data_IF_300955962327
#
_entry.id   IF_300955962327
#
_cell.length_a   1.000
_cell.length_b   1.000
_cell.length_c   1.000
_cell.angle_alpha   90.00
_cell.angle_beta   90.00
_cell.angle_gamma   90.00
#
_symmetry.space_group_name_H-M   'P 1'
#
loop_
_entity.id
_entity.type
_entity.pdbx_description
1 polymer ?
#
# COMPACT_ATOMS: atom_id res chain seq x y z
N UNK A 1 -8.62 -11.59 25.85
CA UNK A 1 -9.76 -10.70 25.93
C UNK A 1 -8.93 -8.99 25.64
N UNK A 2 -7.87 -8.62 25.01
CA UNK A 2 -7.49 -7.60 25.13
C UNK A 2 -7.19 -6.63 23.14
N UNK A 3 -7.95 -7.13 22.44
CA UNK A 3 -8.18 -7.02 21.03
C UNK A 3 -9.14 -5.90 20.86
N UNK A 4 -9.80 -5.08 21.42
CA UNK A 4 -10.56 -4.58 21.14
C UNK A 4 -10.45 -3.25 21.73
N UNK A 5 -9.41 -2.37 21.27
CA UNK A 5 -9.31 -0.97 21.15
C UNK A 5 -9.20 -0.60 19.97
N UNK A 6 -10.36 0.00 19.32
CA UNK A 6 -10.54 0.22 17.73
C UNK A 6 -9.52 0.88 17.40
N UNK A 7 -8.33 0.70 16.72
CA UNK A 7 -7.38 1.30 16.19
C UNK A 7 -8.09 2.26 15.05
N UNK A 8 -9.32 2.05 14.69
CA UNK A 8 -10.33 3.24 13.82
C UNK A 8 -10.66 4.29 14.88
N UNK A 9 -9.67 5.08 15.26
CA UNK A 9 -10.48 5.77 16.74
C UNK A 9 -11.94 6.47 15.81
N UNK A 10 -12.62 7.06 16.75
CA UNK A 10 -13.76 7.41 16.34
C UNK A 10 -13.91 9.53 15.61
N UNK A 11 -13.29 8.93 14.34
CA UNK A 11 -12.55 10.27 13.66
C UNK A 11 -13.65 10.31 13.29
N UNK A 12 -14.76 11.32 13.56
CA UNK A 12 -15.83 11.85 12.57
C UNK A 12 -15.18 12.89 11.42
N UNK A 13 -15.61 12.67 10.41
CA UNK A 13 -15.15 13.45 8.80
C UNK A 13 -15.44 15.19 8.95
N UNK A 14 -15.50 15.61 10.27
CA UNK A 14 -15.74 17.14 10.58
C UNK A 14 -14.15 17.71 10.11
N UNK A 15 -13.39 18.01 9.16
CA UNK A 15 -12.64 18.85 9.37
C UNK A 15 -13.03 20.31 9.56
N UNK A 16 -14.29 20.85 9.01
CA UNK A 16 -15.38 21.54 8.87
C UNK A 16 -15.35 22.80 10.15
N UNK A 17 -15.89 21.89 11.40
CA UNK A 17 -15.31 22.56 12.37
C UNK A 17 -13.91 23.05 13.14
N UNK A 18 -13.15 23.76 12.28
CA UNK A 18 -11.90 24.17 12.58
C UNK A 18 -12.03 24.95 14.00
N UNK A 19 -13.05 25.31 14.74
CA UNK A 19 -13.39 25.67 16.00
C UNK A 19 -13.24 25.32 17.22
N UNK A 20 -13.54 23.46 16.91
CA UNK A 20 -13.34 22.55 18.15
C UNK A 20 -11.96 21.51 18.05
N UNK A 21 -11.61 21.52 19.15
CA UNK A 21 -10.66 20.59 18.87
C UNK A 21 -10.97 19.32 18.97
N UNK A 22 -10.16 18.17 17.91
CA UNK A 22 -10.23 17.31 17.57
C UNK A 22 -9.93 16.40 18.64
N UNK A 23 -10.05 16.84 19.93
CA UNK A 23 -9.50 16.21 21.41
C UNK A 23 -9.82 16.85 22.17
N UNK A 24 -11.03 16.37 22.80
CA UNK A 24 -11.45 16.85 23.99
C UNK A 24 -10.28 16.17 25.00
N UNK A 25 -9.61 16.89 25.34
CA UNK A 25 -9.06 16.79 27.16
C UNK A 25 -7.51 17.52 27.00
N UNK A 26 -7.26 18.92 27.06
CA UNK A 26 -5.89 18.83 27.62
C UNK A 26 -4.69 18.65 26.76
N UNK A 27 -4.60 19.67 26.27
CA UNK A 27 -2.99 20.61 25.71
C UNK A 27 -3.09 20.55 24.41
N UNK A 28 -2.47 22.23 24.03
CA UNK A 28 -2.90 22.65 22.82
C UNK A 28 -2.34 21.94 21.30
N UNK A 29 -3.86 21.29 20.95
CA UNK A 29 -3.33 20.60 19.57
C UNK A 29 -2.15 21.22 18.61
N UNK A 30 -0.86 20.15 18.37
CA UNK A 30 -0.16 20.21 18.49
C UNK A 30 0.18 19.60 16.59
N UNK A 31 -0.44 20.88 15.98
CA UNK A 31 -0.32 20.45 14.49
C UNK A 31 0.99 20.94 14.01
N UNK A 32 1.92 19.77 13.76
CA UNK A 32 3.60 19.85 13.34
C UNK A 32 3.42 20.38 11.74
N UNK A 33 4.20 21.22 11.14
CA UNK A 33 3.88 22.02 9.74
C UNK A 33 4.88 20.47 9.10
N UNK A 34 4.01 20.45 7.64
CA UNK A 34 3.79 19.17 6.75
C UNK A 34 4.70 19.38 5.34
N UNK A 35 5.50 19.05 4.80
CA UNK A 35 5.80 18.97 3.34
C UNK A 35 5.62 17.91 2.45
N UNK A 36 4.64 18.10 1.53
CA UNK A 36 3.95 17.15 0.68
C UNK A 36 4.89 17.14 -0.19
N UNK A 37 5.71 15.79 -0.57
CA UNK A 37 6.49 15.99 -1.57
C UNK A 37 5.96 15.16 -2.64
N UNK A 38 5.77 15.92 -4.16
CA UNK A 38 5.14 14.85 -5.09
C UNK A 38 6.14 14.66 -6.53
N UNK A 39 6.74 13.56 -7.08
CA UNK A 39 7.11 13.24 -7.96
C UNK A 39 7.07 13.03 -9.24
N UNK A 40 7.02 14.00 -10.31
CA UNK A 40 6.07 14.19 -11.58
C UNK A 40 7.44 14.53 -12.60
N UNK A 41 7.48 12.93 -13.97
CA UNK A 41 7.85 12.99 -14.92
C UNK A 41 6.61 12.60 -15.91
N UNK A 42 6.81 13.73 -16.85
CA UNK A 42 5.37 13.80 -17.74
C UNK A 42 4.42 13.27 -17.07
N UNK A 43 3.74 13.92 -16.29
CA UNK A 43 2.56 14.11 -15.68
C UNK A 43 1.89 15.10 -15.71
N UNK A 44 1.61 15.97 -16.42
CA UNK A 44 0.77 17.25 -16.76
C UNK A 44 -0.79 17.34 -16.18
N UNK A 45 -1.92 16.50 -16.84
CA UNK A 45 -2.56 16.02 -16.86
C UNK A 45 -2.99 15.49 -15.34
N UNK A 46 -2.35 15.06 -14.77
CA UNK A 46 -2.50 14.53 -13.31
C UNK A 46 -2.21 15.54 -12.14
N UNK A 47 -0.87 16.66 -13.08
CA UNK A 47 -0.89 17.56 -11.78
C UNK A 47 -1.83 18.39 -11.92
N UNK A 48 -2.05 18.80 -12.80
CA UNK A 48 -3.75 19.81 -13.22
C UNK A 48 -4.30 19.78 -12.09
N UNK A 49 -5.04 17.95 -12.19
CA UNK A 49 -5.88 17.31 -11.68
C UNK A 49 -5.83 17.50 -9.91
N UNK A 50 -4.29 17.30 -9.46
CA UNK A 50 -3.60 17.26 -8.03
C UNK A 50 -3.57 18.01 -7.56
N UNK A 51 -3.00 19.34 -7.69
CA UNK A 51 -2.53 20.45 -6.92
C UNK A 51 -4.02 21.55 -6.53
N UNK A 52 -5.35 21.17 -7.19
CA UNK A 52 -6.25 21.60 -6.63
C UNK A 52 -6.17 21.00 -5.36
N UNK A 53 -6.40 19.88 -5.19
CA UNK A 53 -6.69 18.98 -4.44
C UNK A 53 -5.91 19.11 -3.16
N UNK A 54 -4.27 19.24 -3.55
CA UNK A 54 -3.50 18.65 -2.78
C UNK A 54 -3.52 20.91 -2.04
N UNK A 55 -3.82 21.83 -2.27
CA UNK A 55 -3.94 23.24 -2.22
C UNK A 55 -5.18 23.47 -1.05
N UNK A 56 -6.02 22.52 -1.54
CA UNK A 56 -7.45 22.67 -1.15
C UNK A 56 -7.43 21.79 0.98
N UNK A 57 -6.10 21.71 0.70
CA UNK A 57 -6.04 20.38 2.01
C UNK A 57 -6.58 21.93 3.33
N UNK A 58 -7.15 20.94 4.47
CA UNK A 58 -7.59 21.73 5.89
C UNK A 58 -6.53 21.46 7.31
N UNK A 59 -5.63 21.92 6.45
CA UNK A 59 -4.32 22.17 7.78
C UNK A 59 -3.26 23.17 7.68
N UNK A 60 -2.92 23.90 9.39
CA UNK A 60 -2.61 25.13 9.63
C UNK A 60 -1.27 25.56 8.42
N UNK A 61 -0.24 24.43 8.75
CA UNK A 61 1.16 24.96 7.99
C UNK A 61 1.38 23.82 7.39
N UNK A 62 1.74 23.46 5.77
CA UNK A 62 2.35 23.03 5.23
C UNK A 62 2.63 23.59 3.55
N UNK A 63 3.42 23.07 2.92
CA UNK A 63 3.94 22.94 1.80
C UNK A 63 3.66 21.93 0.52
N UNK A 64 3.83 21.92 -0.53
CA UNK A 64 3.25 21.21 -1.64
C UNK A 64 4.57 21.10 -2.47
N UNK A 65 5.54 20.60 -2.19
CA UNK A 65 6.85 20.40 -3.13
C UNK A 65 7.09 19.08 -4.02
N UNK A 66 6.78 19.59 -5.73
CA UNK A 66 6.57 18.96 -6.56
C UNK A 66 8.52 18.52 -7.47
N UNK A 67 8.64 17.64 -7.35
CA UNK A 67 10.07 17.48 -8.17
C UNK A 67 9.30 17.26 -9.44
N UNK A 68 9.67 18.14 -10.23
CA UNK A 68 10.18 17.95 -12.17
C UNK A 68 10.76 17.35 -12.53
N UNK A 69 11.22 15.51 -13.01
CA UNK A 69 12.04 15.00 -13.51
C UNK A 69 12.34 15.13 -14.84
N UNK A 70 12.72 16.64 -15.04
CA UNK A 70 13.00 16.20 -16.89
C UNK A 70 11.66 15.75 -18.08
N UNK A 71 10.60 16.79 -17.55
CA UNK A 71 9.08 16.31 -17.99
C UNK A 71 9.19 17.13 -19.39
N UNK A 72 8.71 16.77 -20.39
CA UNK A 72 8.87 17.59 -21.51
C UNK A 72 7.38 17.51 -22.36
N UNK A 73 6.65 17.51 -21.55
CA UNK A 73 4.95 17.47 -21.98
C UNK A 73 4.40 18.90 -21.70
N UNK A 74 5.11 19.76 -21.38
CA UNK A 74 4.42 21.06 -20.68
C UNK A 74 4.25 21.38 -19.22
N UNK A 75 4.46 20.23 -18.57
CA UNK A 75 4.46 19.80 -16.99
C UNK A 75 4.96 21.21 -16.75
N UNK A 76 6.72 21.23 -17.14
CA UNK A 76 7.57 22.45 -16.38
C UNK A 76 6.31 24.44 -16.55
N UNK A 77 5.93 24.25 -17.75
CA UNK A 77 4.98 25.75 -17.89
C UNK A 77 3.85 25.53 -17.17
N UNK A 78 3.40 24.63 -16.74
CA UNK A 78 2.15 24.72 -16.13
C UNK A 78 2.96 25.12 -14.22
N UNK A 79 3.52 24.18 -13.82
CA UNK A 79 4.44 24.81 -12.57
C UNK A 79 4.92 25.93 -12.51
N UNK A 80 5.24 26.62 -13.10
CA UNK A 80 5.65 28.33 -13.21
C UNK A 80 4.44 28.71 -13.07
N UNK A 81 3.30 28.87 -13.96
CA UNK A 81 1.88 29.37 -13.52
C UNK A 81 1.31 28.87 -11.96
N UNK A 82 1.24 27.79 -11.59
CA UNK A 82 0.92 26.88 -10.68
C UNK A 82 1.61 27.50 -9.21
N UNK A 83 3.13 27.78 -8.84
CA UNK A 83 3.55 28.89 -8.22
C UNK A 83 2.96 29.84 -7.87
N UNK A 84 2.58 30.84 -8.59
CA UNK A 84 1.56 32.15 -8.80
C UNK A 84 0.40 31.89 -8.13
N UNK A 85 -0.50 30.77 -8.71
CA UNK A 85 -1.88 30.58 -8.59
C UNK A 85 -2.08 29.56 -7.00
N UNK A 86 -1.14 28.89 -6.61
CA UNK A 86 -1.35 28.31 -5.49
C UNK A 86 -0.37 28.77 -3.84
N UNK A 87 -0.86 29.13 -3.64
CA UNK A 87 0.25 29.35 -2.14
C UNK A 87 0.58 28.91 -1.42
N UNK A 88 0.66 26.88 -1.41
CA UNK A 88 1.48 26.05 -0.93
C UNK A 88 3.03 25.91 -1.78
N UNK A 89 2.36 25.69 -3.10
CA UNK A 89 3.30 24.97 -3.93
C UNK A 89 4.37 25.93 -4.45
N UNK A 90 5.48 24.65 -4.77
CA UNK A 90 6.83 25.01 -5.00
C UNK A 90 7.04 24.15 -5.66
N UNK A 91 8.19 24.06 -6.57
CA UNK A 91 8.54 22.99 -7.86
C UNK A 91 9.85 23.15 -7.77
N UNK A 92 11.07 21.94 -7.87
CA UNK A 92 12.30 21.84 -8.28
C UNK A 92 12.43 21.14 -9.36
N UNK A 93 13.10 21.79 -10.67
CA UNK A 93 13.44 21.17 -11.29
C UNK A 93 14.30 20.44 -11.45
N UNK A 94 14.69 18.97 -11.86
CA UNK A 94 15.50 18.12 -12.10
C UNK A 94 16.16 18.17 -14.15
N UNK A 95 17.53 18.82 -13.89
CA UNK A 95 17.96 18.91 -15.64
C UNK A 95 18.45 17.62 -16.13
N UNK A 96 19.05 16.94 -15.32
CA UNK A 96 19.89 15.98 -15.66
C UNK A 96 19.64 14.49 -15.02
N UNK A 97 19.53 13.41 -15.88
CA UNK A 97 19.59 12.22 -15.22
C UNK A 97 21.26 11.81 -14.73
N UNK A 98 21.02 11.17 -13.73
CA UNK A 98 22.46 10.51 -12.18
C UNK A 98 22.50 9.10 -12.70
N UNK A 99 23.75 8.76 -13.43
CA UNK A 99 24.33 7.32 -13.62
C UNK A 99 23.91 6.08 -13.08
N UNK A 100 24.28 6.80 -11.23
CA UNK A 100 24.42 5.82 -10.22
C UNK A 100 23.02 5.65 -9.52
N UNK A 101 22.16 6.18 -9.47
CA UNK A 101 20.77 6.52 -8.84
C UNK A 101 19.83 6.06 -9.69
N UNK A 102 18.46 5.67 -9.11
CA UNK A 102 17.71 5.76 -9.83
C UNK A 102 16.75 6.96 -9.75
N UNK A 103 16.09 7.20 -10.94
CA UNK A 103 15.52 9.02 -11.34
C UNK A 103 14.29 9.03 -9.77
N UNK A 104 13.63 8.34 -10.04
CA UNK A 104 12.77 8.61 -8.82
C UNK A 104 13.07 8.92 -7.27
N UNK A 105 14.44 7.83 -7.10
CA UNK A 105 15.14 8.14 -5.69
C UNK A 105 15.94 9.03 -6.13
N UNK A 106 16.46 9.58 -6.98
CA UNK A 106 16.92 11.40 -6.95
C UNK A 106 16.29 12.21 -6.72
N UNK A 107 14.90 12.24 -7.27
CA UNK A 107 13.70 12.90 -6.90
C UNK A 107 13.09 13.37 -5.97
N UNK A 108 12.97 12.12 -5.02
CA UNK A 108 12.65 12.12 -3.70
C UNK A 108 13.83 12.32 -2.70
N UNK A 109 15.22 11.96 -2.75
CA UNK A 109 16.13 12.55 -1.96
C UNK A 109 16.32 13.81 -1.99
N UNK A 110 16.11 14.68 -3.48
CA UNK A 110 16.37 15.57 -3.27
C UNK A 110 15.27 16.59 -2.59
N UNK A 111 13.71 16.66 -3.21
CA UNK A 111 12.68 16.83 -2.56
C UNK A 111 12.77 17.02 -0.72
N UNK A 112 13.21 15.45 -0.41
CA UNK A 112 13.08 15.45 1.02
C UNK A 112 14.39 16.30 1.91
N UNK A 113 15.26 16.86 0.86
CA UNK A 113 16.40 17.48 1.38
C UNK A 113 16.08 19.12 1.52
N UNK A 114 15.24 19.56 0.54
CA UNK A 114 15.09 20.64 0.45
C UNK A 114 13.76 20.89 0.70
N UNK A 115 12.96 20.22 1.40
CA UNK A 115 11.63 19.83 2.57
C UNK A 115 12.29 21.49 3.66
N UNK A 116 10.87 22.08 3.35
CA UNK A 116 10.67 23.22 4.33
C UNK A 116 10.63 22.43 5.91
N UNK A 117 9.96 21.52 5.93
CA UNK A 117 9.03 20.28 7.17
C UNK A 117 10.00 19.34 7.87
N UNK A 118 9.88 19.24 9.00
CA UNK A 118 10.48 18.06 9.43
C UNK A 118 8.97 16.67 9.36
N UNK A 119 8.03 16.85 8.76
CA UNK A 119 7.46 15.72 8.71
C UNK A 119 7.37 15.55 6.85
N UNK A 120 7.05 14.37 6.40
CA UNK A 120 7.19 14.34 5.09
C UNK A 120 6.06 13.13 5.03
N UNK A 121 5.25 13.92 3.85
CA UNK A 121 4.24 12.63 3.39
C UNK A 121 4.44 12.83 1.66
N UNK A 122 4.34 11.52 1.36
CA UNK A 122 4.63 11.38 0.09
C UNK A 122 3.22 11.14 -0.55
N UNK A 123 3.25 11.44 -1.89
CA UNK A 123 1.95 10.99 -2.79
C UNK A 123 2.64 10.75 -4.39
N UNK A 124 2.04 10.20 -5.17
CA UNK A 124 2.39 10.08 -6.28
C UNK A 124 1.42 11.32 -7.10
N UNK A 125 2.32 11.76 -8.38
CA UNK A 125 1.37 12.69 -9.51
C UNK A 125 0.26 11.52 -9.92
N UNK A 126 0.40 10.80 -9.87
CA UNK A 126 -1.83 9.93 -10.60
C UNK A 126 -2.08 9.52 -9.54
N UNK A 127 -2.43 10.33 -8.23
CA UNK A 127 -2.65 10.23 -7.15
C UNK A 127 -3.81 11.29 -6.53
N UNK A 128 -4.66 10.72 -5.91
CA UNK A 128 -5.84 11.79 -5.33
C UNK A 128 -6.17 11.85 -4.28
N UNK A 129 -6.17 12.46 -3.49
CA UNK A 129 -6.63 12.58 -1.81
C UNK A 129 -8.34 12.68 -1.99
N UNK A 130 -9.13 11.90 -1.19
CA UNK A 130 -10.47 11.03 -0.94
C UNK A 130 -10.86 12.91 -0.63
N UNK A 131 -10.52 13.52 -0.18
CA UNK A 131 -10.99 15.05 0.37
C UNK A 131 -9.72 16.22 1.42
N UNK A 132 -10.41 17.32 1.52
CA UNK A 132 -9.45 18.09 2.58
C UNK A 132 -9.22 17.85 3.47
N UNK A 133 -9.51 16.98 4.25
CA UNK A 133 -9.13 15.98 5.40
C UNK A 133 -7.76 15.31 5.65
N UNK A 134 -7.36 14.69 4.36
CA UNK A 134 -6.78 13.91 4.26
C UNK A 134 -4.89 13.68 4.81
N UNK A 135 -4.68 15.35 4.74
CA UNK A 135 -3.25 15.73 5.29
C UNK A 135 -3.39 15.70 7.06
N UNK A 136 -4.60 16.57 7.51
CA UNK A 136 -5.11 16.17 8.98
C UNK A 136 -5.36 14.62 9.41
N UNK A 137 -5.78 13.83 8.72
CA UNK A 137 -6.29 12.47 9.05
C UNK A 137 -4.45 12.14 9.14
N UNK A 138 -3.93 12.01 8.26
CA UNK A 138 -2.41 11.15 8.45
C UNK A 138 -1.49 12.09 9.57
N UNK A 139 -1.81 13.05 10.05
CA UNK A 139 -0.73 13.74 10.79
C UNK A 139 -1.24 13.19 12.19
N UNK A 140 -2.40 13.41 12.43
CA UNK A 140 -3.64 12.75 13.77
C UNK A 140 -2.77 11.64 14.50
N UNK A 141 -1.91 10.62 13.13
CA UNK A 141 -1.32 9.13 14.26
C UNK A 141 0.26 9.64 14.83
N UNK A 142 1.11 11.17 14.35
CA UNK A 142 2.25 11.46 14.84
C UNK A 142 1.99 11.71 16.13
N UNK A 143 0.90 11.93 16.47
CA UNK A 143 0.34 12.84 18.51
C UNK A 143 1.03 11.85 19.45
N UNK A 144 1.40 10.67 19.12
CA UNK A 144 2.33 9.90 19.82
C UNK A 144 3.83 10.25 19.37
N UNK A 145 4.27 11.09 20.12
CA UNK A 145 5.70 10.97 19.98
C UNK A 145 6.88 9.95 19.46
N UNK A 146 6.23 8.61 19.97
CA UNK A 146 7.03 7.87 19.39
C UNK A 146 6.87 7.52 18.08
N UNK A 147 5.96 7.63 17.31
CA UNK A 147 5.41 7.24 16.50
C UNK A 147 6.30 8.30 14.86
N UNK A 148 6.80 7.62 14.33
CA UNK A 148 7.89 8.07 13.01
C UNK A 148 7.51 7.82 11.74
N UNK A 149 6.36 6.71 11.69
CA UNK A 149 5.76 6.28 10.23
C UNK A 149 4.67 6.11 10.07
N UNK A 150 3.92 6.85 9.19
CA UNK A 150 2.23 6.41 9.12
C UNK A 150 2.49 6.07 7.79
N UNK A 151 1.50 4.70 7.75
CA UNK A 151 1.44 3.70 6.73
C UNK A 151 -0.36 4.13 6.22
N UNK A 152 -0.17 4.59 4.96
CA UNK A 152 -1.65 5.09 4.81
C UNK A 152 -2.00 3.53 3.64
N UNK A 153 -2.84 3.91 3.46
CA UNK A 153 -3.72 3.33 1.94
C UNK A 153 -3.84 4.08 1.07
N UNK A 154 -3.48 3.29 -0.40
CA UNK A 154 -3.57 4.00 -1.77
C UNK A 154 -4.42 3.05 -2.60
N UNK A 155 -5.56 2.71 -2.43
CA UNK A 155 -6.84 2.19 -3.31
C UNK A 155 -6.80 2.18 -4.92
N UNK A 156 -6.78 1.72 -5.59
CA UNK A 156 -7.54 2.25 -7.16
C UNK A 156 -9.02 2.21 -7.05
N UNK A 157 -8.92 2.95 -8.27
CA UNK A 157 -10.32 3.59 -8.28
C UNK A 157 -11.41 2.45 -9.14
N UNK A 158 -12.58 2.22 -8.84
CA UNK A 158 -13.28 1.38 -9.28
C UNK A 158 -14.07 1.98 -10.28
N UNK A 159 -13.58 1.55 -11.90
CA UNK A 159 -14.06 1.87 -13.08
C UNK A 159 -14.59 0.21 -13.50
N UNK A 160 -16.12 1.29 -13.91
CA UNK A 160 -17.26 -0.02 -14.22
C UNK A 160 -17.17 -0.66 -15.99
N UNK A 161 -16.39 -0.03 -16.48
CA UNK A 161 -15.76 -0.14 -18.22
C UNK A 161 -14.75 -1.58 -17.72
N UNK A 162 -13.98 -1.59 -17.12
CA UNK A 162 -12.78 -2.32 -17.03
C UNK A 162 -13.27 -3.76 -16.46
N UNK A 163 -14.20 -4.31 -16.55
CA UNK A 163 -14.49 -5.53 -15.88
C UNK A 163 -13.91 -6.20 -14.68
N UNK A 164 -13.71 -7.16 -15.25
CA UNK A 164 -12.49 -8.49 -14.35
C UNK A 164 -11.22 -7.70 -13.78
N UNK A 165 -10.43 -6.84 -14.38
CA UNK A 165 -9.09 -6.76 -14.59
C UNK A 165 -9.01 -5.57 -13.45
N UNK A 166 -9.82 -4.69 -13.46
CA UNK A 166 -9.90 -3.68 -12.45
C UNK A 166 -10.80 -4.15 -11.03
N UNK A 167 -11.50 -5.40 -10.86
CA UNK A 167 -11.60 -6.18 -9.73
C UNK A 167 -10.53 -6.90 -9.27
N UNK A 168 -9.66 -7.43 -9.90
CA UNK A 168 -8.29 -8.44 -9.33
C UNK A 168 -7.34 -7.07 -8.95
N UNK A 169 -7.41 -5.91 -9.47
CA UNK A 169 -6.20 -5.19 -9.17
C UNK A 169 -6.71 -4.51 -7.70
N UNK A 170 -7.93 -4.05 -7.43
CA UNK A 170 -8.26 -3.89 -6.61
C UNK A 170 -8.18 -4.69 -5.68
N UNK A 171 -8.94 -6.13 -5.43
CA UNK A 171 -8.18 -7.07 -4.83
C UNK A 171 -7.15 -7.30 -4.32
N UNK A 172 -6.35 -7.53 -5.83
CA UNK A 172 -5.04 -7.26 -4.92
C UNK A 172 -4.21 -6.51 -4.17
N UNK A 173 -5.26 -5.18 -4.18
CA UNK A 173 -4.63 -4.13 -4.02
C UNK A 173 -4.64 -3.85 -1.90
N UNK A 174 -5.91 -4.27 -2.25
CA UNK A 174 -6.42 -4.65 -0.78
C UNK A 174 -6.03 -5.84 -0.08
N UNK A 175 -5.79 -6.69 -0.57
CA UNK A 175 -5.07 -7.94 -0.18
C UNK A 175 -3.81 -7.51 0.74
N UNK A 176 -2.68 -6.91 -0.29
CA UNK A 176 -1.55 -6.36 0.22
C UNK A 176 -2.17 -5.55 0.85
N UNK A 177 -2.69 -4.23 1.26
CA UNK A 177 -3.25 -3.63 2.23
C UNK A 177 -3.13 -4.46 4.09
N UNK A 178 -4.25 -4.89 3.71
CA UNK A 178 -4.10 -6.18 4.68
C UNK A 178 -3.38 -6.75 4.95
N UNK A 179 -2.38 -7.17 4.59
CA UNK A 179 -0.91 -7.95 4.48
C UNK A 179 -0.19 -7.00 5.73
N UNK A 180 0.45 -5.85 4.87
CA UNK A 180 1.18 -4.71 5.58
C UNK A 180 0.31 -4.49 6.89
N UNK A 181 -0.54 -3.88 6.71
CA UNK A 181 -0.90 -3.24 7.95
C UNK A 181 -1.18 -4.61 9.49
N UNK A 182 -1.53 -5.84 8.65
CA UNK A 182 -1.78 -6.45 9.93
C UNK A 182 -0.40 -6.91 10.22
N UNK A 183 0.56 -7.10 9.15
CA UNK A 183 2.30 -6.98 10.04
C UNK A 183 2.75 -6.15 10.72
N UNK A 184 2.24 -4.88 10.54
CA UNK A 184 2.81 -3.88 11.05
C UNK A 184 1.98 -3.70 12.64
N UNK A 185 0.78 -3.91 12.66
CA UNK A 185 -0.22 -4.28 14.06
C UNK A 185 0.57 -5.34 15.07
N UNK A 186 0.81 -6.62 13.98
CA UNK A 186 1.61 -7.45 14.91
C UNK A 186 3.23 -7.23 15.54
N UNK A 187 3.28 -5.49 15.24
CA UNK A 187 4.82 -5.40 15.39
C UNK A 187 6.08 -5.67 14.23
N UNK A 188 5.41 -6.17 13.13
CA UNK A 188 6.95 -6.60 12.10
C UNK A 188 6.29 -5.35 10.46
N UNK A 189 6.25 -4.32 11.11
CA UNK A 189 6.12 -3.60 9.46
C UNK A 189 7.19 -4.12 8.83
N UNK A 190 6.77 -4.19 7.26
CA UNK A 190 7.83 -5.02 6.62
C UNK A 190 8.06 -3.74 4.97
N UNK A 191 6.86 -3.02 5.14
CA UNK A 191 6.93 -1.78 3.66
C UNK A 191 5.94 -0.82 3.89
N UNK A 192 5.67 -0.12 3.31
CA UNK A 192 4.44 0.88 2.53
C UNK A 192 4.58 1.38 1.65
N UNK A 193 3.62 2.03 1.40
CA UNK A 193 3.29 2.71 -0.09
C UNK A 193 4.02 3.94 -0.98
N UNK A 194 3.98 4.16 -1.51
CA UNK A 194 4.82 5.35 -1.63
C UNK A 194 3.23 6.62 -1.75
N UNK A 195 2.65 6.35 -2.50
CA UNK A 195 1.59 7.09 -2.76
C UNK A 195 0.51 7.34 -1.20
N UNK A 196 0.96 6.76 -0.38
CA UNK A 196 0.18 7.58 1.13
C UNK A 196 1.25 6.92 1.74
N UNK A 197 2.25 7.85 2.54
CA UNK A 197 3.44 6.90 2.77
C UNK A 197 3.63 8.88 3.68
N UNK A 198 3.73 8.96 5.24
CA UNK A 198 4.35 9.73 6.06
C UNK A 198 5.30 9.32 6.46
N UNK A 199 6.67 10.03 7.32
CA UNK A 199 7.32 9.46 8.24
C UNK A 199 8.12 10.97 8.63
N UNK A 200 8.96 11.23 9.83
CA UNK A 200 9.73 11.94 10.00
C UNK A 200 10.60 12.30 9.26
N UNK A 201 11.36 13.55 8.77
CA UNK A 201 12.64 13.81 7.53
C UNK A 201 13.57 13.43 8.35
N UNK A 202 13.80 13.40 10.20
CA UNK A 202 15.04 13.14 10.41
C UNK A 202 15.04 11.32 10.68
N UNK A 203 14.13 10.91 10.27
CA UNK A 203 14.57 9.33 9.99
C UNK A 203 15.16 8.84 8.72
N UNK A 204 14.93 9.44 7.66
CA UNK A 204 15.45 9.47 6.50
C UNK A 204 16.74 9.81 6.42
N UNK A 205 17.40 11.05 6.95
CA UNK A 205 18.22 11.36 7.34
C UNK A 205 19.24 10.65 7.20
N UNK A 206 19.39 10.27 9.21
CA UNK A 206 19.60 9.02 9.74
C UNK A 206 20.01 8.09 9.38
N UNK A 207 18.99 7.31 8.19
CA UNK A 207 19.61 6.26 8.09
C UNK A 207 20.42 6.41 6.40
N UNK A 208 20.40 7.75 6.07
CA UNK A 208 21.36 7.59 4.50
C UNK A 208 20.58 7.90 3.29
N UNK A 209 19.24 7.93 3.67
CA UNK A 209 18.22 8.10 2.98
C UNK A 209 18.00 6.52 2.33
N UNK A 210 17.83 6.57 0.59
CA UNK A 210 18.19 5.23 -0.12
C UNK A 210 19.50 4.22 -0.56
N UNK A 211 20.43 4.80 0.42
CA UNK A 211 22.11 4.53 0.14
C UNK A 211 22.04 2.94 -0.23
N UNK A 212 21.44 2.41 0.69
CA UNK A 212 21.72 1.24 0.75
C UNK A 212 21.27 0.27 -0.52
N UNK A 213 20.22 0.83 -1.33
CA UNK A 213 19.55 0.10 -2.37
C UNK A 213 19.29 1.48 -3.48
N UNK A 214 19.96 2.22 -3.47
CA UNK A 214 20.26 3.55 -4.33
C UNK A 214 20.28 3.16 -6.03
N UNK A 215 20.88 1.79 -6.46
CA UNK A 215 20.38 1.02 -7.73
C UNK A 215 19.80 0.43 -7.88
N UNK A 216 18.98 0.05 -6.69
CA UNK A 216 17.29 -1.06 -7.16
C UNK A 216 16.29 -0.35 -7.27
N UNK A 217 16.22 -0.66 -8.72
CA UNK A 217 14.80 0.16 -9.80
C UNK A 217 13.59 -0.50 -8.48
N UNK A 218 12.76 0.87 -7.67
CA UNK A 218 11.66 0.96 -7.15
C UNK A 218 12.67 0.72 -5.67
N UNK A 219 11.46 0.18 -4.68
CA UNK A 219 11.93 0.32 -3.37
C UNK A 219 12.50 1.50 -2.42
N UNK A 220 11.60 2.85 -3.11
CA UNK A 220 11.64 4.24 -2.75
C UNK A 220 10.83 4.27 -1.54
N UNK A 221 9.75 3.18 -1.48
CA UNK A 221 8.77 3.35 -0.26
C UNK A 221 9.27 1.93 0.84
N UNK A 222 8.62 0.87 0.25
CA UNK A 222 9.22 -0.67 0.79
C UNK A 222 10.60 -1.15 1.21
N UNK A 223 11.22 -0.80 0.52
CA UNK A 223 12.44 -0.57 0.98
C UNK A 223 12.90 -0.35 2.44
N UNK A 224 12.68 1.41 2.01
CA UNK A 224 13.34 2.17 2.73
C UNK A 224 12.15 1.98 4.74
N UNK A 225 11.02 1.50 4.11
CA UNK A 225 10.30 1.18 5.82
C UNK A 225 11.26 -0.16 6.02
N UNK A 226 11.10 -1.15 5.30
CA UNK A 226 11.29 -2.48 5.54
C UNK A 226 13.50 -1.96 6.57
N UNK A 227 13.86 -1.45 6.26
CA UNK A 227 14.96 -0.93 6.62
C UNK A 227 14.72 -0.06 7.98
N UNK A 228 13.90 0.82 8.48
CA UNK A 228 13.81 1.55 9.35
C UNK A 228 12.34 1.44 10.52
N UNK A 229 11.58 0.91 9.69
CA UNK A 229 10.16 0.51 10.43
C UNK A 229 11.01 -0.54 11.81
N UNK A 230 9.97 -0.40 12.45
CA UNK A 230 10.01 -0.85 14.22
C UNK A 230 8.74 -1.10 14.68
N UNK A 231 8.21 -2.55 15.54
CA UNK A 231 7.24 -2.15 15.87
C UNK A 231 6.77 -1.41 16.88
N UNK A 232 7.47 -0.02 17.37
CA UNK A 232 7.26 1.19 17.90
C UNK A 232 7.16 2.01 17.60
N UNK A 233 7.38 2.34 16.31
CA UNK A 233 7.66 3.60 15.52
C UNK A 233 6.55 3.53 14.24
N UNK A 234 5.99 2.99 14.23
CA UNK A 234 5.10 2.93 12.59
C UNK A 234 3.69 3.11 13.54
N UNK A 235 2.72 3.82 12.88
CA UNK A 235 1.61 3.93 12.75
C UNK A 235 0.76 3.29 11.65
N UNK A 236 -0.64 2.76 11.80
CA UNK A 236 -1.40 2.59 10.57
C UNK A 236 -2.55 3.57 10.28
N UNK A 237 -2.98 4.06 9.22
CA UNK A 237 -3.68 5.21 8.84
C UNK A 237 -4.86 4.23 7.56
N UNK A 238 -5.82 3.35 8.51
CA UNK A 238 -6.94 3.24 7.90
C UNK A 238 -8.13 3.65 8.04
N UNK A 239 -8.47 4.93 8.16
CA UNK A 239 -9.96 5.44 7.88
C UNK A 239 -9.84 5.57 6.77
N UNK A 240 -10.82 5.82 5.73
CA UNK A 240 -10.95 6.14 4.32
C UNK A 240 -10.66 7.34 3.79
N UNK A 241 -10.91 8.21 5.35
CA UNK A 241 -10.68 9.72 5.05
C UNK A 241 -9.54 10.54 4.41
N UNK A 242 -8.66 9.41 4.76
CA UNK A 242 -7.38 9.24 4.62
C UNK A 242 -6.31 9.13 3.49
N UNK A 243 -7.54 8.21 2.51
CA UNK A 243 -6.98 7.46 1.68
C UNK A 243 -5.99 8.60 0.59
N UNK A 244 -5.35 7.72 -0.59
CA UNK A 244 -5.20 8.42 -1.76
C UNK A 244 -6.05 7.32 -2.97
N UNK A 245 -6.45 7.84 -4.14
CA UNK A 245 -7.18 6.49 -4.96
C UNK A 245 -6.04 7.44 -6.17
N UNK A 246 -5.96 6.11 -6.95
CA UNK A 246 -5.16 6.40 -8.47
C UNK A 246 -5.72 5.65 -9.12
N UNK A 247 -5.42 5.43 -10.34
CA UNK A 247 -5.74 5.21 -11.77
C UNK A 247 -5.34 3.44 -12.07
N UNK A 248 -6.13 2.67 -12.00
CA UNK A 248 -5.57 1.50 -12.07
C UNK A 248 -5.25 1.36 -13.67
N UNK A 249 -4.08 -0.02 -13.77
CA UNK A 249 -4.16 -0.05 -15.16
C UNK A 249 -5.60 -0.95 -15.82
N UNK A 250 -5.64 -0.80 -17.03
CA UNK A 250 -5.93 -0.65 -18.39
C UNK A 250 -6.11 -2.34 -18.21
N UNK A 251 -4.78 -2.74 -19.39
CA UNK A 251 -4.33 -4.25 -19.34
C UNK A 251 -4.13 -5.18 -18.13
N UNK A 252 -4.21 -6.20 -18.60
CA UNK A 252 -3.44 -7.65 -17.95
C UNK A 252 -2.42 -7.25 -17.79
N UNK A 253 -1.14 -6.91 -18.97
CA UNK A 253 -0.16 -7.02 -19.78
C UNK A 253 0.48 -5.66 -19.05
N UNK A 254 0.18 -4.90 -18.75
CA UNK A 254 0.61 -3.59 -18.09
C UNK A 254 0.84 -3.88 -16.31
N UNK A 255 -0.30 -4.26 -15.98
CA UNK A 255 -0.90 -4.90 -14.63
C UNK A 255 0.50 -5.58 -13.93
N UNK A 256 0.55 -6.88 -14.89
CA UNK A 256 1.23 -7.97 -14.65
C UNK A 256 3.01 -7.25 -14.79
N UNK A 257 3.00 -6.27 -16.05
CA UNK A 257 4.80 -5.54 -16.00
C UNK A 257 4.87 -4.58 -14.41
N UNK A 258 3.71 -4.08 -14.14
CA UNK A 258 4.28 -3.94 -12.74
C UNK A 258 4.17 -4.22 -11.71
N UNK A 259 3.38 -5.35 -11.25
CA UNK A 259 3.51 -6.35 -10.79
C UNK A 259 5.14 -6.61 -10.43
N UNK A 260 5.23 -7.36 -11.13
CA UNK A 260 6.82 -8.04 -11.63
C UNK A 260 7.84 -7.02 -11.54
N UNK A 261 7.83 -5.68 -11.07
CA UNK A 261 8.94 -4.83 -10.77
C UNK A 261 8.58 -4.69 -9.23
N UNK A 262 7.58 -4.31 -8.99
CA UNK A 262 7.28 -4.47 -7.03
C UNK A 262 7.87 -5.72 -6.60
N UNK A 263 7.11 -7.07 -7.40
CA UNK A 263 7.60 -8.21 -6.23
C UNK A 263 9.34 -8.48 -6.99
N UNK A 264 10.05 -8.07 -8.00
CA UNK A 264 11.62 -7.81 -7.45
C UNK A 264 12.31 -6.86 -6.87
N UNK A 265 11.76 -6.05 -6.13
CA UNK A 265 11.55 -5.91 -4.79
C UNK A 265 12.19 -6.51 -3.61
N UNK A 266 11.36 -7.12 -3.49
CA UNK A 266 11.34 -8.45 -2.38
C UNK A 266 12.32 -9.29 -1.97
N UNK A 267 12.89 -9.37 -2.93
CA UNK A 267 14.76 -10.43 -2.78
C UNK A 267 15.64 -9.51 -2.07
N UNK A 268 15.27 -7.59 -1.78
CA UNK A 268 16.06 -6.93 -0.60
C UNK A 268 16.15 -6.94 0.69
N UNK A 269 14.93 -7.56 0.75
CA UNK A 269 14.14 -7.58 2.49
C UNK A 269 14.76 -8.29 3.27
N UNK A 270 14.69 -7.77 4.46
CA UNK A 270 15.11 -8.28 5.63
C UNK A 270 14.78 -10.07 5.71
N UNK A 271 15.74 -10.63 6.15
CA UNK A 271 15.94 -12.51 5.63
C UNK A 271 14.28 -12.66 6.46
N UNK A 272 14.53 -12.09 7.99
CA UNK A 272 12.84 -12.40 8.28
C UNK A 272 12.00 -12.52 8.10
N UNK A 273 11.86 -11.10 7.22
CA UNK A 273 10.74 -10.66 6.51
C UNK A 273 10.58 -11.43 5.62
N UNK A 274 11.36 -11.87 4.73
CA UNK A 274 11.51 -12.78 3.74
C UNK A 274 10.79 -14.41 3.66
N UNK A 275 11.16 -14.67 4.91
CA UNK A 275 10.77 -15.76 5.67
C UNK A 275 9.12 -15.93 6.22
N UNK A 276 8.67 -14.69 6.36
CA UNK A 276 7.33 -14.45 6.94
C UNK A 276 6.12 -14.63 5.65
N UNK A 277 6.95 -13.83 4.62
CA UNK A 277 6.31 -13.37 3.51
C UNK A 277 6.17 -14.83 2.36
N UNK A 278 7.22 -15.26 2.27
CA UNK A 278 7.08 -17.10 1.78
C UNK A 278 6.09 -18.04 2.27
N UNK A 279 6.22 -18.21 4.01
CA UNK A 279 5.49 -18.89 4.71
C UNK A 279 3.93 -18.62 4.33
N UNK A 280 3.59 -17.16 4.38
CA UNK A 280 2.49 -16.88 4.14
C UNK A 280 1.84 -17.30 2.97
N UNK A 281 2.86 -17.05 1.45
CA UNK A 281 2.85 -17.23 0.10
C UNK A 281 2.29 -18.62 0.17
N UNK A 282 3.44 -19.53 0.82
CA UNK A 282 3.35 -20.99 0.56
C UNK A 282 2.32 -21.31 1.08
N UNK A 283 1.55 -21.09 2.38
CA UNK A 283 0.77 -21.58 3.21
C UNK A 283 -0.64 -21.12 2.18
N UNK A 284 -1.10 -19.82 1.42
CA UNK A 284 -1.83 -19.66 0.57
C UNK A 284 -2.18 -20.63 -0.49
N UNK A 285 -0.87 -21.11 -1.28
CA UNK A 285 -0.41 -21.81 -2.34
C UNK A 285 -0.83 -23.18 -2.17
N UNK A 286 -0.59 -23.59 -1.12
CA UNK A 286 -0.51 -25.02 -0.54
C UNK A 286 -2.39 -25.65 -0.49
N UNK A 287 -2.81 -24.47 0.69
CA UNK A 287 -4.37 -24.27 0.69
C UNK A 287 -4.80 -24.24 -0.71
N UNK A 288 -4.58 -24.09 -1.53
CA UNK A 288 -5.48 -23.95 -3.05
C UNK A 288 -4.99 -25.47 -3.90
N UNK A 289 -3.49 -25.71 -3.33
CA UNK A 289 -3.14 -27.25 -4.28
C UNK A 289 -4.15 -28.20 -3.75
N UNK A 290 -4.65 -28.46 -2.34
CA UNK A 290 -4.48 -29.35 -1.70
C UNK A 290 -5.58 -29.87 -1.36
N UNK A 291 -6.27 -28.20 -0.94
CA UNK A 291 -7.78 -28.52 -0.56
C UNK A 291 -8.62 -28.93 -1.50
N UNK A 292 -9.42 -28.50 -2.76
CA UNK A 292 -10.13 -29.26 -3.78
C UNK A 292 -9.73 -30.03 -3.99
N UNK A 293 -8.62 -31.22 -4.18
CA UNK A 293 -8.29 -32.52 -4.02
C UNK A 293 -8.93 -33.29 -2.83
N UNK A 294 -8.62 -32.87 -1.77
CA UNK A 294 -9.01 -33.70 -0.51
C UNK A 294 -10.68 -33.45 -0.60
N UNK A 295 -10.82 -32.38 -0.86
CA UNK A 295 -12.37 -32.37 -1.05
C UNK A 295 -13.21 -33.11 -2.11
N UNK A 296 -12.56 -33.45 -3.18
CA UNK A 296 -13.26 -34.68 -4.29
C UNK A 296 -12.67 -36.02 -4.15
N UNK A 297 -11.98 -36.27 -3.45
CA UNK A 297 -11.21 -37.39 -2.86
C UNK A 297 -12.40 -37.88 -1.48
N UNK A 298 -12.84 -36.89 -0.90
CA UNK A 298 -14.12 -37.15 0.35
C UNK A 298 -15.15 -37.17 -0.28
N UNK A 299 -15.20 -36.16 -1.21
CA UNK A 299 -17.03 -36.35 -2.06
C UNK A 299 -17.11 -37.50 -2.21
N UNK A 300 -16.09 -38.53 -2.90
CA UNK A 300 -15.91 -39.70 -3.97
C UNK A 300 -15.96 -40.98 -3.00
N UNK A 301 -15.27 -40.81 -1.76
CA UNK A 301 -15.50 -41.70 -0.92
C UNK A 301 -17.31 -41.87 -0.12
N UNK A 302 -17.06 -40.30 0.10
CA UNK A 302 -19.26 -40.23 0.66
C UNK A 302 -19.91 -41.09 -0.10
N UNK A 303 -19.63 -40.71 -1.72
CA UNK A 303 -20.77 -41.00 -2.38
C UNK A 303 -20.58 -42.59 -2.56
N UNK A 304 -19.53 -42.71 -3.06
CA UNK A 304 -19.33 -44.41 -2.73
C UNK A 304 -19.09 -45.53 -1.36
N UNK A 305 -19.85 -44.87 -0.24
CA UNK A 305 -19.20 -45.78 1.09
C UNK A 305 -19.91 -45.33 2.22
N UNK A 306 -20.87 -43.95 1.95
CA UNK A 306 -21.24 -43.19 2.60
C UNK A 306 -20.76 -42.45 4.50
N UNK A 307 -21.47 -41.94 4.60
CA UNK A 307 -21.28 -41.28 5.87
C UNK A 307 -20.49 -42.03 6.92
N UNK A 308 -21.22 -42.64 7.42
CA UNK A 308 -21.08 -43.94 8.56
C UNK A 308 -19.72 -44.71 8.24
N UNK A 309 -19.51 -44.95 7.31
CA UNK A 309 -18.29 -46.11 6.85
C UNK A 309 -17.00 -45.06 7.13
N UNK A 310 -17.26 -43.59 6.96
CA UNK A 310 -15.85 -42.17 6.64
C UNK A 310 -15.93 -42.54 7.93
N UNK A 311 -17.05 -42.28 8.97
CA UNK A 311 -16.68 -41.68 10.39
C UNK A 311 -16.22 -43.06 11.28
N UNK A 312 -16.03 -44.32 10.81
CA UNK A 312 -15.33 -45.38 11.32
C UNK A 312 -14.28 -45.62 10.95
N UNK A 313 -13.30 -45.47 9.87
CA UNK A 313 -12.49 -45.58 9.68
C UNK A 313 -11.83 -44.37 10.00
N UNK A 314 -10.27 -44.82 10.51
CA UNK A 314 -9.29 -43.64 10.93
C UNK A 314 -8.97 -42.61 9.72
N UNK A 315 -8.70 -42.88 8.50
CA UNK A 315 -8.56 -42.11 7.43
C UNK A 315 -9.59 -41.31 6.54
N UNK A 316 -11.08 -42.28 6.86
CA UNK A 316 -12.58 -41.39 6.30
C UNK A 316 -12.45 -39.92 7.42
N UNK A 317 -12.33 -40.42 9.05
CA UNK A 317 -11.90 -39.08 9.64
C UNK A 317 -11.13 -38.60 9.38
N UNK A 318 -10.09 -38.30 9.22
CA UNK A 318 -9.13 -37.75 9.14
C UNK A 318 -9.43 -36.83 7.35
N UNK A 319 -9.82 -37.49 6.33
CA UNK A 319 -10.44 -36.79 5.24
C UNK A 319 -11.56 -35.71 5.62
N UNK A 320 -12.46 -36.37 6.54
CA UNK A 320 -13.50 -35.26 7.01
C UNK A 320 -13.19 -34.23 7.57
N UNK A 321 -12.31 -34.20 8.42
CA UNK A 321 -11.83 -32.83 9.16
C UNK A 321 -11.06 -32.28 8.27
N UNK A 322 -9.76 -33.27 7.73
CA UNK A 322 -9.37 -31.90 6.57
C UNK A 322 -9.99 -30.93 5.34
N UNK A 323 -11.24 -31.79 5.15
CA UNK A 323 -12.27 -31.02 4.29
C UNK A 323 -12.81 -29.86 5.36
N UNK A 324 -13.31 -30.12 6.45
CA UNK A 324 -13.68 -29.55 7.66
C UNK A 324 -13.15 -28.02 7.55
N UNK A 325 -11.16 -28.25 7.81
CA UNK A 325 -10.95 -27.30 8.10
C UNK A 325 -10.37 -26.58 6.76
N UNK A 326 -10.58 -27.17 5.57
CA UNK A 326 -10.11 -26.36 4.48
C UNK A 326 -12.06 -25.39 4.08
N UNK A 327 -12.91 -25.52 4.17
CA UNK A 327 -14.06 -25.28 3.90
C UNK A 327 -14.14 -24.07 5.22
N UNK A 328 -13.94 -24.33 6.31
CA UNK A 328 -14.18 -23.42 7.99
C UNK A 328 -13.14 -22.06 7.33
N UNK A 329 -11.44 -22.27 6.93
CA UNK A 329 -10.62 -21.65 6.07
C UNK A 329 -11.24 -20.58 4.89
N UNK A 330 -12.45 -21.47 4.15
CA UNK A 330 -12.43 -20.49 3.29
C UNK A 330 -13.96 -19.61 3.33
N UNK A 331 -14.65 -19.85 4.22
CA UNK A 331 -15.66 -19.32 5.41
C UNK A 331 -15.25 -18.20 5.84
N UNK A 332 -14.24 -18.51 7.01
CA UNK A 332 -13.47 -17.61 7.58
C UNK A 332 -12.91 -16.18 6.86
N UNK A 333 -12.30 -16.91 6.07
CA UNK A 333 -11.40 -15.60 4.95
C UNK A 333 -12.54 -14.94 3.88
N UNK A 334 -13.16 -15.43 3.87
CA UNK A 334 -14.37 -14.93 2.95
C UNK A 334 -14.95 -14.08 3.63
N UNK A 335 -15.54 -14.24 4.91
CA UNK A 335 -16.49 -13.31 5.94
C UNK A 335 -15.22 -12.00 6.63
N UNK A 336 -14.09 -12.26 6.98
CA UNK A 336 -12.92 -11.56 7.12
C UNK A 336 -12.89 -10.49 5.96
N UNK A 337 -12.38 -10.97 5.28
CA UNK A 337 -11.63 -10.16 3.79
C UNK A 337 -13.27 -8.97 3.18
N UNK A 338 -14.34 -9.55 3.30
CA UNK A 338 -15.70 -8.86 3.31
C UNK A 338 -15.55 -7.91 4.24
N UNK A 339 -15.43 -8.46 5.41
CA UNK A 339 -15.81 -7.07 6.59
C UNK A 339 -14.47 -5.99 6.39
N UNK A 340 -13.36 -6.49 6.36
CA UNK A 340 -12.35 -5.71 6.09
C UNK A 340 -12.38 -4.90 4.84
N UNK A 341 -12.76 -5.34 3.97
CA UNK A 341 -13.40 -4.69 2.55
C UNK A 341 -14.62 -3.48 2.79
N UNK A 342 -15.14 -3.46 3.60
CA UNK A 342 -16.74 -2.93 3.99
C UNK A 342 -16.30 -1.88 4.94
N UNK A 343 -14.97 -2.02 5.77
CA UNK A 343 -14.71 -1.35 7.12
C UNK A 343 -13.61 -0.24 6.09
N UNK A 344 -12.73 -0.67 5.21
CA UNK A 344 -11.65 0.04 4.59
C UNK A 344 -12.74 1.44 3.28
N UNK A 345 -14.33 1.56 3.31
CA UNK A 345 -14.58 1.61 2.29
C UNK A 345 -14.29 1.19 0.85
N UNK A 346 -13.61 0.33 0.56
CA UNK A 346 -13.18 -0.38 -0.60
C UNK A 346 -14.06 -1.82 -1.17
N UNK A 347 -15.26 -1.08 -1.51
CA UNK A 347 -16.08 -2.08 -1.60
C UNK A 347 -15.89 -3.36 -2.57
N UNK A 348 -15.47 -4.57 -2.37
CA UNK A 348 -15.19 -5.75 -3.00
C UNK A 348 -16.75 -6.35 -3.14
N UNK A 349 -16.92 -7.09 -3.98
CA UNK A 349 -18.41 -7.87 -4.05
C UNK A 349 -17.93 -8.99 -3.36
N UNK A 350 -18.47 -9.53 -2.26
CA UNK A 350 -18.36 -10.53 -1.24
C UNK A 350 -18.22 -11.94 -2.28
N UNK A 351 -19.59 -12.01 -3.40
CA UNK A 351 -19.33 -13.75 -4.11
C UNK A 351 -18.18 -13.48 -4.73
N UNK A 352 -17.34 -12.39 -5.45
CA UNK A 352 -16.38 -12.85 -6.19
C UNK A 352 -15.14 -13.15 -5.11
N UNK A 353 -15.41 -12.76 -3.73
CA UNK A 353 -13.66 -13.27 -2.65
C UNK A 353 -13.48 -14.52 -2.99
N UNK A 354 -13.93 -15.48 -3.00
CA UNK A 354 -13.36 -17.09 -2.83
C UNK A 354 -13.06 -16.81 -4.35
N UNK A 355 -13.18 -17.03 -5.52
CA UNK A 355 -13.07 -16.67 -7.07
C UNK A 355 -11.32 -16.01 -6.89
N UNK A 356 -11.45 -14.76 -6.64
CA UNK A 356 -10.32 -13.63 -6.03
C UNK A 356 -9.04 -14.74 -5.66
N UNK A 357 -9.83 -15.03 -4.22
CA UNK A 357 -8.75 -15.46 -3.53
C UNK A 357 -8.16 -17.08 -4.33
N UNK A 358 -8.93 -17.54 -5.03
CA UNK A 358 -7.87 -18.60 -5.53
C UNK A 358 -7.16 -18.24 -7.11
N UNK A 359 -7.50 -17.11 -7.59
CA UNK A 359 -6.67 -16.30 -8.52
C UNK A 359 -5.32 -15.73 -7.73
N UNK A 360 -5.57 -15.34 -6.60
CA UNK A 360 -4.44 -14.95 -5.89
C UNK A 360 -3.43 -16.20 -5.57
N UNK A 361 -3.95 -17.28 -5.29
CA UNK A 361 -3.04 -18.60 -4.91
C UNK A 361 -2.58 -18.92 -6.14
N UNK A 362 -3.32 -19.05 -7.67
CA UNK A 362 -2.30 -19.02 -8.54
C UNK A 362 -1.48 -18.13 -9.06
N UNK A 363 -1.38 -16.23 -8.78
CA UNK A 363 -0.40 -15.54 -8.37
C UNK A 363 0.46 -15.61 -8.02
N UNK A 364 0.27 -16.09 -7.09
CA UNK A 364 1.81 -16.82 -5.86
C UNK A 364 2.61 -17.55 -6.26
N UNK A 365 2.12 -18.76 -6.44
CA UNK A 365 2.81 -20.33 -7.24
C UNK A 365 3.84 -19.14 -8.31
N UNK A 366 2.68 -18.82 -9.44
CA UNK A 366 4.06 -18.28 -11.00
C UNK A 366 4.59 -17.40 -10.33
N UNK A 367 4.46 -16.40 -9.45
CA UNK A 367 5.20 -15.29 -8.98
C UNK A 367 6.41 -15.59 -8.28
N UNK A 368 6.40 -16.81 -6.98
CA UNK A 368 7.17 -18.01 -6.59
C UNK A 368 8.25 -18.40 -7.71
N UNK A 369 7.50 -18.77 -8.93
CA UNK A 369 8.69 -19.03 -9.68
C UNK A 369 9.66 -18.24 -10.63
N UNK A 370 8.51 -17.58 -11.23
CA UNK A 370 9.57 -16.42 -11.99
C UNK A 370 10.64 -15.60 -10.93
N UNK A 371 10.18 -15.30 -9.56
CA UNK A 371 10.90 -14.66 -8.73
C UNK A 371 12.71 -15.28 -8.60
N UNK A 372 12.66 -16.76 -8.83
CA UNK A 372 13.47 -17.58 -8.44
C UNK A 372 14.24 -17.49 -9.39
N UNK A 373 14.23 -17.20 -10.83
CA UNK A 373 14.81 -17.13 -11.89
C UNK A 373 15.77 -15.42 -12.09
N UNK A 374 17.64 -16.02 -12.20
CA UNK A 374 17.98 -14.85 -12.04
C UNK A 374 17.91 -14.06 -13.52
N UNK A 375 17.59 -12.91 -13.33
CA UNK A 375 17.17 -11.42 -14.24
C UNK A 375 18.87 -11.54 -14.92
N UNK A 376 18.81 -10.84 -16.26
CA UNK A 376 19.67 -10.27 -16.56
C UNK A 376 20.32 -8.85 -16.18
N UNK A 377 21.38 -8.67 -16.02
CA UNK A 377 21.99 -7.73 -15.53
C UNK A 377 21.73 -6.18 -16.46
N UNK A 378 21.32 -6.20 -17.68
CA UNK A 378 21.12 -5.43 -19.05
C UNK A 378 19.77 -4.89 -18.82
N UNK A 379 19.40 -3.81 -18.32
CA UNK A 379 18.47 -3.16 -18.77
C UNK A 379 18.39 -1.88 -18.01
N UNK A 380 18.44 -0.37 -18.74
CA UNK A 380 18.44 1.07 -18.63
C UNK A 380 17.37 1.37 -17.16
N UNK A 381 17.49 1.59 -16.32
CA UNK A 381 17.11 2.49 -15.31
C UNK A 381 16.03 3.35 -15.83
N UNK A 382 14.75 2.95 -16.08
CA UNK A 382 14.08 3.83 -16.66
C UNK A 382 12.66 4.26 -15.42
N UNK A 383 11.94 5.36 -15.59
CA UNK A 383 10.84 5.48 -14.57
C UNK A 383 9.58 4.73 -14.92
N UNK A 384 9.03 4.62 -16.13
CA UNK A 384 8.24 3.63 -16.29
C UNK A 384 8.50 2.17 -16.98
#
# INVERSE_FOLDING_TARGET
MAFYADPIGDWSPECADSQKPLLSTSSAAHHPPVSIIVCAWNELGNLQTLLPLLNEQVYPTFEILIMDDRSSDGSRAFLEQAVEQFEHVRFIRIDREHDHVTPKKYALTTGIRNATHDIILLTDADCQPVGECWLAGMVAHLADSQKQIVLGFGPYERRRDHGWINRLIRYETLFTAVQYFSMALAGRPYMGVGRNLMYRRKLFLDNKGFYSHIRVLGGDDDLFINEVATARNVAISAHPATFTYSKPKETFAEWWHQKRRHLSVGKYYKTRNKIWLGLLSMSHVLTWLTGPVVVLITTIRLINAGLPVLMNQPDGQFLLAVTGLFLFRLLAFWVIVGRISHRLGHTVNWITIPALDLVMGVYYAIMGVITLKPRSKNRRMTWK
#
